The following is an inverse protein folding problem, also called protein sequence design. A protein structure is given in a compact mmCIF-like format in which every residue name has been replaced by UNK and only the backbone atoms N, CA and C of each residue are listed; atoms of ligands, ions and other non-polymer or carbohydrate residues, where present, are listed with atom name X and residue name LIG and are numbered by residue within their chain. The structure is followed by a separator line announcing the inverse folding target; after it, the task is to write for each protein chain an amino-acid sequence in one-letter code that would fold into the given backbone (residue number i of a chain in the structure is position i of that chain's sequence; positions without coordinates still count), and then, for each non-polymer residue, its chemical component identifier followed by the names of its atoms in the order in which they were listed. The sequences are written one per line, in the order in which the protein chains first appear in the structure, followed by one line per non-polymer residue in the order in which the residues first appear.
data_IF_429588248088
#
_entry.id   IF_429588248088
#
_cell.length_a   1.000
_cell.length_b   1.000
_cell.length_c   1.000
_cell.angle_alpha   90.00
_cell.angle_beta   90.00
_cell.angle_gamma   90.00
#
_symmetry.space_group_name_H-M   'P 1'
#
loop_
_entity.id
_entity.type
_entity.pdbx_description
1 polymer ?
#
# COMPACT_ATOMS: atom_id res chain seq x y z
N UNK A 1 -9.14 -30.87 -14.21
CA UNK A 1 -8.40 -29.58 -13.74
C UNK A 1 -9.07 -28.98 -12.12
N UNK A 2 -8.75 -29.01 -10.89
CA UNK A 2 -8.90 -27.95 -10.70
C UNK A 2 -8.93 -25.99 -11.05
N UNK A 3 -10.10 -25.95 -10.81
CA UNK A 3 -9.45 -24.17 -11.12
C UNK A 3 -9.48 -23.79 -10.41
N UNK A 4 -7.84 -22.99 -10.31
CA UNK A 4 -7.12 -21.78 -9.46
C UNK A 4 -7.96 -21.34 -8.79
N UNK A 5 -8.71 -21.24 -8.25
CA UNK A 5 -9.17 -20.06 -7.60
C UNK A 5 -8.34 -18.75 -7.43
N UNK A 6 -8.42 -17.45 -8.12
CA UNK A 6 -7.71 -16.53 -8.75
C UNK A 6 -7.65 -15.59 -7.04
N UNK A 7 -7.57 -16.23 -6.15
CA UNK A 7 -7.60 -15.62 -5.32
C UNK A 7 -6.77 -14.11 -5.00
N UNK A 8 -7.87 -12.95 -4.82
CA UNK A 8 -7.13 -11.97 -4.52
C UNK A 8 -6.81 -11.80 -2.84
N UNK A 9 -5.43 -10.66 -2.71
CA UNK A 9 -5.26 -10.77 -0.92
C UNK A 9 -6.21 -9.91 -0.58
N UNK A 10 -6.35 -9.08 -0.97
CA UNK A 10 -7.06 -7.48 -0.84
C UNK A 10 -8.66 -8.08 -1.47
N UNK A 11 -9.92 -7.57 -0.72
CA UNK A 11 -11.33 -7.82 -0.95
C UNK A 11 -11.46 -6.60 -3.24
N UNK A 12 -11.38 -7.13 -4.10
CA UNK A 12 -11.45 -6.62 -5.44
C UNK A 12 -13.05 -5.35 -5.45
N UNK A 13 -13.87 -5.82 -4.95
CA UNK A 13 -15.41 -5.40 -4.92
C UNK A 13 -14.65 -3.77 -4.15
N UNK A 14 -13.97 -3.92 -2.98
CA UNK A 14 -13.48 -2.76 -2.17
C UNK A 14 -12.52 -1.65 -2.92
N UNK A 15 -11.86 -2.68 -3.61
CA UNK A 15 -10.63 -2.03 -4.60
C UNK A 15 -11.11 -1.01 -5.47
N UNK A 16 -12.32 -1.95 -6.49
CA UNK A 16 -13.56 -1.29 -7.32
C UNK A 16 -14.38 -0.12 -6.73
N UNK A 17 -14.89 0.00 -5.33
CA UNK A 17 -15.33 0.75 -4.96
C UNK A 17 -14.77 2.39 -4.28
N UNK A 18 -13.53 2.67 -4.01
CA UNK A 18 -12.06 3.20 -4.09
C UNK A 18 -12.20 3.74 -5.58
N UNK A 19 -11.50 3.02 -7.01
CA UNK A 19 -11.27 3.10 -7.78
C UNK A 19 -12.40 4.41 -8.31
N UNK A 20 -13.77 3.76 -8.32
CA UNK A 20 -15.12 4.78 -8.39
C UNK A 20 -15.49 6.17 -7.40
N UNK A 21 -14.56 5.74 -6.45
CA UNK A 21 -14.68 6.95 -5.45
C UNK A 21 -14.73 8.54 -6.75
N UNK A 22 -13.39 8.35 -7.69
CA UNK A 22 -12.92 9.43 -8.34
C UNK A 22 -14.16 9.68 -9.24
N UNK A 23 -14.20 10.91 -9.39
CA UNK A 23 -15.59 11.40 -10.27
C UNK A 23 -15.35 11.39 -11.76
N UNK A 24 -13.95 11.22 -12.08
CA UNK A 24 -13.42 11.12 -13.92
C UNK A 24 -13.01 9.08 -13.78
N UNK A 25 -13.50 8.36 -13.25
CA UNK A 25 -13.84 6.76 -13.00
C UNK A 25 -14.81 6.49 -13.94
N UNK A 26 -15.03 6.50 -15.10
CA UNK A 26 -16.14 5.57 -15.54
C UNK A 26 -16.43 3.91 -14.78
N UNK A 27 -16.42 3.63 -16.07
CA UNK A 27 -16.86 1.71 -16.16
C UNK A 27 -15.58 1.30 -16.20
N UNK A 28 -15.16 0.47 -15.27
CA UNK A 28 -14.10 -0.11 -14.39
C UNK A 28 -14.04 -1.69 -15.27
N UNK A 29 -12.63 -2.25 -16.13
CA UNK A 29 -12.92 -3.79 -16.56
C UNK A 29 -12.57 -4.46 -15.35
N UNK A 30 -12.97 -5.74 -15.68
CA UNK A 30 -13.14 -6.66 -14.26
C UNK A 30 -11.44 -7.02 -13.77
N UNK A 31 -10.71 -6.90 -14.73
CA UNK A 31 -9.24 -7.44 -14.73
C UNK A 31 -8.40 -6.29 -13.53
N UNK A 32 -9.12 -5.21 -13.91
CA UNK A 32 -8.15 -3.87 -13.67
C UNK A 32 -7.84 -3.86 -11.92
N UNK A 33 -9.03 -4.19 -10.90
CA UNK A 33 -9.24 -4.09 -9.47
C UNK A 33 -8.50 -5.11 -9.24
N UNK A 34 -8.35 -6.70 -9.78
CA UNK A 34 -7.65 -7.99 -9.68
C UNK A 34 -6.41 -7.48 -9.77
N UNK A 35 -5.67 -6.99 -10.89
CA UNK A 35 -4.46 -6.22 -11.22
C UNK A 35 -3.66 -5.15 -10.17
N UNK A 36 -4.52 -4.14 -9.36
CA UNK A 36 -4.42 -3.29 -8.44
C UNK A 36 -4.42 -4.33 -7.47
N UNK A 37 -4.95 -4.93 -6.97
CA UNK A 37 -4.71 -5.90 -5.81
C UNK A 37 -3.13 -6.66 -5.57
N UNK A 38 -3.07 -7.29 -6.52
CA UNK A 38 -1.18 -7.42 -6.47
C UNK A 38 -0.22 -6.13 -6.58
N UNK A 39 -0.69 -5.07 -7.41
CA UNK A 39 0.30 -3.91 -6.64
C UNK A 39 0.00 -4.01 -5.12
N UNK A 40 -0.92 -3.73 -4.89
CA UNK A 40 -0.99 -2.68 -3.33
C UNK A 40 -0.61 -4.24 -2.58
N UNK A 41 -0.87 -5.48 -2.84
CA UNK A 41 0.49 -6.64 -1.94
C UNK A 41 2.33 -6.07 -1.84
N UNK A 42 2.50 -5.73 -3.34
CA UNK A 42 3.79 -5.14 -3.29
C UNK A 42 4.12 -4.02 -2.97
N UNK A 43 3.34 -3.16 -2.99
CA UNK A 43 3.33 -1.57 -2.19
C UNK A 43 3.41 -2.26 -0.71
N UNK A 44 2.24 -2.86 -0.02
CA UNK A 44 2.60 -3.06 1.21
C UNK A 44 3.60 -3.57 2.06
N UNK A 45 4.69 -4.33 0.79
CA UNK A 45 5.49 -5.23 1.01
C UNK A 45 6.84 -4.28 1.22
N UNK A 46 6.98 -3.58 -0.13
CA UNK A 46 7.92 -2.27 0.11
C UNK A 46 8.06 -0.97 1.21
N UNK A 47 6.64 -0.58 1.29
CA UNK A 47 6.79 0.35 2.23
C UNK A 47 6.82 -0.17 4.13
N UNK A 48 6.18 -1.69 4.46
CA UNK A 48 6.67 -2.25 5.30
C UNK A 48 8.14 -3.02 5.86
N UNK A 49 8.40 -3.01 4.48
CA UNK A 49 9.92 -3.39 4.34
C UNK A 49 10.48 -2.24 4.84
N UNK A 50 10.60 -1.11 3.86
CA UNK A 50 11.46 0.32 4.49
C UNK A 50 11.09 0.49 6.03
N UNK A 51 10.02 0.41 6.68
CA UNK A 51 9.78 0.82 8.13
C UNK A 51 10.16 -0.11 8.74
N UNK A 52 10.40 -1.25 8.74
CA UNK A 52 11.40 -2.44 9.36
C UNK A 52 12.87 -1.94 9.79
N UNK A 53 13.24 -1.71 8.37
CA UNK A 53 14.66 -1.36 8.05
C UNK A 53 14.85 -0.16 8.96
N UNK A 54 14.15 0.95 9.29
CA UNK A 54 13.89 1.89 10.24
C UNK A 54 13.72 1.47 11.52
N UNK A 55 13.03 1.15 11.96
CA UNK A 55 12.82 0.23 13.37
C UNK A 55 13.95 -0.11 13.81
N UNK A 56 14.76 -0.88 12.88
CA UNK A 56 15.39 -1.94 13.39
C UNK A 56 16.94 -1.46 13.25
N UNK A 57 17.12 0.20 12.40
CA UNK A 57 18.46 1.09 12.66
C UNK A 57 18.10 1.93 14.01
N UNK A 58 17.16 1.78 14.52
CA UNK A 58 16.73 2.72 15.52
C UNK A 58 17.06 1.86 16.87
N UNK A 59 17.28 0.43 16.66
CA UNK A 59 17.19 -0.55 17.62
C UNK A 59 16.00 -0.56 18.40
N UNK A 60 14.68 -0.59 17.51
CA UNK A 60 13.16 -0.80 18.08
C UNK A 60 13.48 -2.59 17.55
N UNK A 61 12.51 -3.34 17.86
CA UNK A 61 11.39 -4.02 18.08
C UNK A 61 9.92 -4.39 17.17
N UNK A 62 9.52 -3.03 16.77
CA UNK A 62 8.51 -2.11 16.97
C UNK A 62 8.28 -1.28 15.72
N UNK A 63 7.67 -1.52 14.72
CA UNK A 63 7.42 -0.94 13.47
C UNK A 63 6.43 0.42 14.03
N UNK A 64 6.90 1.58 14.49
CA UNK A 64 6.01 3.03 14.73
C UNK A 64 5.77 3.98 13.72
N UNK A 65 4.58 4.90 14.31
CA UNK A 65 4.34 5.91 13.15
C UNK A 65 5.90 6.54 12.42
N UNK A 66 6.50 7.04 13.55
CA UNK A 66 8.18 7.75 12.98
C UNK A 66 8.75 7.15 12.10
N UNK A 67 8.65 5.78 12.28
CA UNK A 67 9.73 4.60 11.31
C UNK A 67 8.91 5.00 9.88
N UNK A 68 7.25 4.56 9.64
CA UNK A 68 6.66 4.93 8.30
C UNK A 68 6.86 6.51 8.09
N UNK A 69 6.66 7.54 9.05
CA UNK A 69 7.04 8.74 8.05
C UNK A 69 8.74 8.52 8.03
N UNK A 70 9.87 8.45 8.63
CA UNK A 70 10.99 8.50 8.03
C UNK A 70 11.32 7.12 6.68
N UNK A 71 10.70 6.28 6.79
CA UNK A 71 10.20 5.37 5.70
C UNK A 71 10.07 5.98 3.84
N UNK A 72 9.05 7.22 4.33
CA UNK A 72 7.68 7.35 2.94
C UNK A 72 8.85 8.52 3.11
N UNK A 73 9.75 9.53 4.02
CA UNK A 73 10.97 10.41 3.76
C UNK A 73 11.46 9.81 3.01
N UNK A 74 12.49 9.03 3.35
CA UNK A 74 13.78 8.40 2.22
C UNK A 74 13.51 7.73 0.86
N UNK A 75 11.97 7.54 0.65
CA UNK A 75 11.85 6.61 -0.58
C UNK A 75 10.68 7.67 -1.67
N UNK A 76 11.61 8.27 -3.19
CA UNK A 76 10.83 9.16 -4.26
C UNK A 76 9.64 8.57 -4.73
N UNK A 77 9.53 7.23 -4.36
CA UNK A 77 8.48 6.08 -5.01
C UNK A 77 7.65 6.80 -4.33
N UNK A 78 7.03 6.94 -2.84
CA UNK A 78 6.45 7.42 -1.80
C UNK A 78 6.09 8.30 -1.72
N UNK A 79 6.33 9.43 -2.16
CA UNK A 79 6.09 11.02 -2.30
C UNK A 79 4.23 11.19 -2.05
N UNK A 80 3.61 10.08 -2.83
CA UNK A 80 2.31 10.62 -2.76
C UNK A 80 1.77 10.19 -1.29
N UNK A 81 2.60 9.59 -0.34
CA UNK A 81 2.41 9.02 0.71
C UNK A 81 2.94 10.30 1.86
N UNK A 82 3.73 11.37 1.65
CA UNK A 82 4.17 12.29 2.38
C UNK A 82 3.37 12.78 3.27
N UNK A 83 2.38 13.79 2.88
CA UNK A 83 1.27 14.24 3.10
C UNK A 83 0.40 13.79 4.00
N UNK A 84 -0.29 12.74 3.85
CA UNK A 84 -1.19 11.31 4.59
C UNK A 84 0.37 11.14 6.38
N UNK A 85 1.58 11.08 5.79
CA UNK A 85 2.22 10.68 7.14
C UNK A 85 3.29 12.12 7.79
N UNK A 86 2.70 12.98 7.44
CA UNK A 86 3.23 14.31 7.83
C UNK A 86 2.50 14.72 9.34
N UNK A 87 1.47 14.35 10.01
CA UNK A 87 0.91 14.46 11.24
C UNK A 87 1.63 13.39 11.94
N UNK A 88 2.35 12.22 11.16
CA UNK A 88 2.73 11.42 12.07
C UNK A 88 3.88 11.91 13.26
N UNK A 89 3.97 11.53 14.38
CA UNK A 89 5.13 11.65 15.44
C UNK A 89 6.44 10.82 14.61
N UNK A 90 7.22 11.89 14.72
CA UNK A 90 8.74 11.52 14.40
C UNK A 90 9.46 10.17 15.08
#
# INVERSE_FOLDING_TARGET
MGRKSNTTKFPVARIKKIMQSDEEVGKVAAATPVAVSKALELFMAELLGTAVTEARSRGSKRVLPGHLKAAVQANERLDFCKDICASAPD
#
